data_IF_681027447629
#
_entry.id   IF_681027447629
#
_cell.length_a   1.000
_cell.length_b   1.000
_cell.length_c   1.000
_cell.angle_alpha   90.00
_cell.angle_beta   90.00
_cell.angle_gamma   90.00
#
_symmetry.space_group_name_H-M   'P 1'
#
loop_
_entity.id
_entity.type
_entity.pdbx_description
1 polymer ?
#
# COMPACT_ATOMS: atom_id res chain seq x y z
N UNK A 1 -51.12 12.83 -26.35
CA UNK A 1 -49.66 11.95 -26.94
C UNK A 1 -48.11 12.44 -26.11
N UNK A 2 -48.10 11.43 -25.10
CA UNK A 2 -47.25 12.32 -24.07
C UNK A 2 -45.91 11.62 -25.06
N UNK A 3 -44.74 12.79 -25.33
CA UNK A 3 -43.22 12.11 -25.71
C UNK A 3 -42.46 11.91 -24.52
N UNK A 4 -42.43 10.25 -24.31
CA UNK A 4 -41.33 9.63 -23.35
C UNK A 4 -40.07 9.91 -23.68
N UNK A 5 -39.23 11.37 -23.25
CA UNK A 5 -37.95 11.41 -23.91
C UNK A 5 -37.12 9.98 -22.67
N UNK A 6 -36.81 8.92 -23.86
CA UNK A 6 -35.42 7.84 -23.19
C UNK A 6 -34.49 8.83 -23.24
N UNK A 7 -33.74 9.35 -21.86
CA UNK A 7 -32.47 9.37 -21.56
C UNK A 7 -31.61 8.51 -21.41
N UNK A 8 -31.14 8.19 -22.48
CA UNK A 8 -29.62 7.35 -22.49
C UNK A 8 -28.59 7.68 -21.32
N UNK A 9 -28.72 7.41 -20.51
CA UNK A 9 -27.37 7.55 -19.77
C UNK A 9 -26.26 6.89 -20.03
N UNK A 10 -25.46 7.27 -21.07
CA UNK A 10 -24.14 6.79 -21.58
C UNK A 10 -23.15 6.51 -20.10
N UNK A 11 -23.38 5.71 -19.47
CA UNK A 11 -22.57 5.23 -18.41
C UNK A 11 -20.81 4.23 -18.88
N UNK A 12 -20.19 6.10 -19.06
CA UNK A 12 -18.85 6.19 -19.51
C UNK A 12 -18.53 4.73 -18.26
N UNK A 13 -18.56 3.76 -18.33
CA UNK A 13 -17.59 2.68 -17.48
C UNK A 13 -15.90 3.17 -18.06
N UNK A 14 -15.28 3.75 -16.87
CA UNK A 14 -14.11 3.97 -16.84
C UNK A 14 -13.66 3.12 -16.48
N UNK A 15 -12.87 1.93 -16.88
CA UNK A 15 -12.87 0.53 -16.81
C UNK A 15 -12.07 0.37 -15.61
N UNK A 16 -11.79 0.85 -14.45
CA UNK A 16 -11.22 0.66 -13.19
C UNK A 16 -10.99 -0.59 -12.81
N UNK A 17 -10.38 -1.50 -12.88
CA UNK A 17 -10.56 -2.61 -12.16
C UNK A 17 -10.56 -2.30 -10.23
N UNK A 18 -12.02 -3.10 -9.94
CA UNK A 18 -11.87 -2.94 -8.41
C UNK A 18 -10.91 -3.40 -7.83
N UNK A 19 -10.87 -2.82 -6.54
CA UNK A 19 -9.48 -3.46 -5.69
C UNK A 19 -9.66 -4.50 -5.25
N UNK A 20 -8.88 -5.80 -5.49
CA UNK A 20 -9.11 -7.04 -4.66
C UNK A 20 -8.76 -6.72 -3.48
N UNK A 21 -9.58 -8.22 -2.52
CA UNK A 21 -8.92 -8.37 -1.07
C UNK A 21 -7.77 -9.24 -1.33
N UNK A 22 -6.10 -8.64 -0.57
CA UNK A 22 -4.93 -9.43 -0.78
C UNK A 22 -4.92 -10.59 0.34
N UNK A 23 -5.74 -10.59 0.86
CA UNK A 23 -6.62 -12.05 1.73
C UNK A 23 -7.00 -12.93 1.47
N UNK A 24 -7.67 -12.89 -0.05
CA UNK A 24 -8.22 -13.54 -0.99
C UNK A 24 -7.36 -14.06 -2.02
N UNK A 25 -6.02 -13.48 -2.29
CA UNK A 25 -4.88 -14.16 -3.32
C UNK A 25 -3.98 -14.75 -2.86
N UNK A 26 -4.37 -15.71 -4.22
CA UNK A 26 -2.98 -17.16 -3.58
C UNK A 26 -1.47 -15.90 -3.89
N UNK A 27 -0.30 -16.76 -2.90
CA UNK A 27 1.12 -16.37 -2.86
C UNK A 27 1.49 -17.62 -3.84
N UNK A 28 2.41 -17.24 -4.71
CA UNK A 28 3.15 -18.04 -4.85
C UNK A 28 4.68 -18.12 -4.83
N UNK A 29 5.22 -19.24 -4.94
CA UNK A 29 6.47 -19.37 -3.88
C UNK A 29 7.50 -18.83 -4.71
N UNK A 30 7.65 -17.79 -5.67
CA UNK A 30 8.08 -16.90 -6.38
C UNK A 30 7.43 -15.41 -5.32
N UNK A 31 6.86 -15.56 -4.29
CA UNK A 31 6.43 -13.58 -3.81
C UNK A 31 5.64 -13.00 -4.48
N UNK A 32 5.28 -13.53 -5.73
CA UNK A 32 4.22 -12.76 -6.63
C UNK A 32 2.72 -13.21 -6.49
N UNK A 33 2.11 -12.20 -6.33
CA UNK A 33 0.68 -12.24 -6.02
C UNK A 33 -0.36 -12.61 -7.04
N UNK A 34 -1.21 -13.83 -7.41
CA UNK A 34 -1.77 -14.33 -8.40
C UNK A 34 -3.05 -14.45 -7.70
N UNK A 35 -4.03 -14.21 -8.70
CA UNK A 35 -5.70 -14.21 -8.21
C UNK A 35 -6.14 -15.13 -9.32
N UNK A 36 -7.24 -15.58 -8.93
CA UNK A 36 -7.88 -16.53 -9.94
C UNK A 36 -9.02 -16.16 -10.50
N UNK A 37 -9.04 -16.17 -11.92
CA UNK A 37 -9.86 -15.28 -12.35
C UNK A 37 -11.73 -16.13 -12.53
N UNK A 38 -11.68 -16.91 -11.63
CA UNK A 38 -12.79 -17.78 -11.45
C UNK A 38 -13.19 -18.41 -10.32
N UNK A 39 -13.74 -17.56 -9.11
CA UNK A 39 -13.94 -18.04 -7.99
C UNK A 39 -14.87 -19.42 -7.28
N UNK A 40 -15.08 -19.80 -8.91
CA UNK A 40 -16.22 -20.97 -8.36
C UNK A 40 -15.68 -22.49 -9.04
N UNK A 41 -14.44 -22.52 -9.71
CA UNK A 41 -13.70 -23.87 -9.89
C UNK A 41 -11.77 -23.35 -9.84
N UNK A 42 -11.85 -24.40 -8.55
CA UNK A 42 -10.67 -24.97 -8.14
C UNK A 42 -9.69 -25.48 -9.69
N UNK A 43 -9.43 -24.74 -10.94
CA UNK A 43 -8.63 -25.34 -12.12
C UNK A 43 -7.03 -24.98 -11.51
N UNK A 44 -6.06 -25.37 -11.22
CA UNK A 44 -4.95 -25.23 -11.20
C UNK A 44 -3.60 -24.63 -12.72
N UNK A 45 -4.43 -24.83 -13.67
CA UNK A 45 -4.13 -24.14 -14.66
C UNK A 45 -4.40 -22.45 -15.73
N UNK A 46 -4.95 -21.74 -14.76
CA UNK A 46 -5.65 -20.70 -15.09
C UNK A 46 -4.79 -19.26 -14.15
N UNK A 47 -3.86 -19.54 -14.17
CA UNK A 47 -2.98 -18.59 -12.40
C UNK A 47 -2.68 -17.52 -13.38
N UNK A 48 -3.07 -16.10 -13.23
CA UNK A 48 -2.66 -14.80 -13.95
C UNK A 48 -2.24 -14.23 -12.91
N UNK A 49 -1.01 -13.55 -13.56
CA UNK A 49 -0.35 -12.68 -12.49
C UNK A 49 -1.11 -11.73 -11.86
N UNK A 50 -1.36 -11.20 -10.99
CA UNK A 50 -2.82 -9.75 -10.78
C UNK A 50 -2.00 -8.18 -10.88
N UNK A 51 -2.43 -7.75 -11.78
CA UNK A 51 -2.26 -6.21 -12.01
C UNK A 51 -3.16 -5.18 -11.85
N UNK A 52 -3.16 -4.45 -10.83
CA UNK A 52 -4.79 -3.70 -10.62
C UNK A 52 -4.26 -3.07 -8.81
N UNK A 53 -5.32 -2.35 -8.06
CA UNK A 53 -5.62 -1.64 -6.65
C UNK A 53 -5.74 -3.43 -6.19
N UNK A 54 -4.90 -2.91 -5.61
CA UNK A 54 -5.35 -4.09 -3.72
C UNK A 54 -5.56 -3.89 -2.08
N UNK A 55 -5.55 -3.96 -1.75
CA UNK A 55 -6.33 -3.71 -0.17
C UNK A 55 -5.72 -5.05 1.00
N UNK A 56 -5.34 -5.45 2.17
CA UNK A 56 -5.64 -6.16 2.92
C UNK A 56 -6.71 -5.66 3.77
N UNK A 57 -6.74 -6.55 5.10
CA UNK A 57 -7.87 -5.97 6.06
C UNK A 57 -7.32 -7.00 7.43
N UNK A 58 -7.49 -6.40 8.56
CA UNK A 58 -7.33 -6.30 9.88
C UNK A 58 -8.57 -8.00 10.24
N UNK A 59 -8.49 -9.08 10.78
CA UNK A 59 -8.74 -10.07 11.31
C UNK A 59 -10.81 -9.59 11.48
N UNK A 60 -10.69 -8.35 11.83
CA UNK A 60 -12.12 -8.09 12.07
C UNK A 60 -12.77 -6.98 10.87
N UNK A 61 -11.98 -7.05 10.25
CA UNK A 61 -12.38 -6.39 8.44
C UNK A 61 -11.97 -5.14 8.23
N UNK A 62 -11.63 -4.25 8.82
CA UNK A 62 -11.25 -2.89 8.44
C UNK A 62 -10.29 -2.83 7.53
N UNK A 63 -10.02 -1.79 6.83
CA UNK A 63 -8.41 -1.52 5.74
C UNK A 63 -7.77 -1.77 7.02
N UNK A 64 -6.31 -2.60 6.33
CA UNK A 64 -5.37 -2.20 7.24
C UNK A 64 -4.29 -1.96 6.21
N UNK A 65 -4.23 -1.79 4.84
CA UNK A 65 -3.70 -0.85 3.84
C UNK A 65 -4.14 -1.29 2.66
N UNK A 66 -3.99 -0.54 1.51
CA UNK A 66 -4.04 0.06 -0.11
C UNK A 66 -2.78 0.35 -0.56
N UNK A 67 -2.66 0.04 -1.89
CA UNK A 67 -1.99 0.26 -2.80
C UNK A 67 -2.17 -0.25 -4.15
N UNK A 68 -1.42 -0.45 -5.26
CA UNK A 68 -1.25 -1.07 -6.73
C UNK A 68 -0.34 -2.48 -6.63
N UNK A 69 -0.74 -3.03 -7.29
CA UNK A 69 -0.01 -4.46 -7.72
C UNK A 69 0.67 -4.42 -9.12
N UNK A 70 1.76 -4.83 -9.82
CA UNK A 70 2.13 -4.95 -10.94
C UNK A 70 2.80 -6.24 -10.80
N UNK A 71 2.75 -6.82 -11.61
CA UNK A 71 2.97 -8.18 -12.18
C UNK A 71 3.47 -8.95 -11.00
N UNK A 72 2.83 -9.00 -10.17
CA UNK A 72 2.26 -9.22 -9.02
C UNK A 72 2.72 -9.02 -7.70
N UNK A 73 3.91 -7.69 -7.81
CA UNK A 73 4.70 -7.13 -6.85
C UNK A 73 3.96 -5.85 -6.61
N UNK A 74 3.79 -5.54 -5.08
CA UNK A 74 3.73 -4.18 -4.90
C UNK A 74 4.44 -3.47 -5.63
N UNK A 75 3.76 -1.73 -5.69
CA UNK A 75 4.40 -0.61 -6.98
C UNK A 75 3.41 0.46 -6.21
N UNK A 76 4.40 1.72 -6.40
CA UNK A 76 3.95 2.94 -6.20
C UNK A 76 3.69 2.84 -4.49
N UNK A 77 3.21 3.96 -4.46
CA UNK A 77 1.98 4.75 -3.19
C UNK A 77 1.71 3.90 -2.40
N UNK A 78 1.84 2.86 -1.03
CA UNK A 78 1.17 1.95 -0.70
C UNK A 78 0.85 3.02 0.92
N UNK A 79 -0.60 2.93 1.20
CA UNK A 79 -1.20 3.54 3.17
C UNK A 79 -1.28 2.51 3.78
N UNK A 80 -1.10 2.54 4.55
CA UNK A 80 -1.56 1.77 5.86
C UNK A 80 -2.16 2.41 7.30
N UNK A 81 -2.98 1.71 7.17
CA UNK A 81 -4.14 2.40 8.45
C UNK A 81 -4.31 1.49 9.66
N UNK A 82 -4.76 2.20 10.74
CA UNK A 82 -5.11 1.73 11.83
C UNK A 82 -6.60 0.59 11.49
N UNK A 83 -7.20 -0.08 12.91
CA UNK A 83 -8.08 -0.07 12.94
C UNK A 83 -9.20 0.82 13.00
N UNK A 84 -8.87 1.70 13.48
CA UNK A 84 -9.96 3.63 13.02
C UNK A 84 -9.84 4.18 11.65
N UNK A 85 -9.66 3.30 11.02
CA UNK A 85 -9.01 3.63 9.51
C UNK A 85 -8.19 5.21 9.83
N UNK A 86 -7.20 5.68 10.90
CA UNK A 86 -6.41 6.59 10.87
C UNK A 86 -5.17 6.21 9.97
N UNK A 87 -4.66 6.90 9.76
CA UNK A 87 -3.34 6.79 8.80
C UNK A 87 -2.31 6.55 9.54
N UNK A 88 -1.30 5.14 9.31
CA UNK A 88 -0.15 4.92 10.11
C UNK A 88 1.11 5.15 9.12
N UNK A 89 1.04 4.66 7.99
CA UNK A 89 2.34 5.40 7.15
C UNK A 89 1.72 5.25 5.83
N UNK A 90 2.56 5.85 4.97
CA UNK A 90 2.59 6.46 3.74
C UNK A 90 3.85 5.95 2.89
N UNK A 91 4.09 5.18 2.14
CA UNK A 91 5.28 4.70 1.63
C UNK A 91 5.29 4.28 -0.08
N UNK A 92 6.53 4.47 -0.71
CA UNK A 92 6.78 3.85 -1.75
C UNK A 92 7.32 2.23 -1.83
N UNK A 93 6.47 1.84 -2.72
CA UNK A 93 7.27 0.29 -2.93
C UNK A 93 7.77 -0.22 -4.42
N UNK A 94 8.51 -0.53 -5.28
CA UNK A 94 9.29 -0.50 -5.94
C UNK A 94 9.18 -1.99 -6.33
N UNK A 95 8.59 -3.15 -7.50
CA UNK A 95 9.20 -4.37 -7.54
C UNK A 95 8.90 -5.63 -6.43
N UNK A 96 8.02 -5.06 -5.27
CA UNK A 96 7.52 -5.65 -3.91
C UNK A 96 8.70 -4.97 -2.70
N UNK A 97 9.48 -4.18 -3.25
CA UNK A 97 10.63 -3.87 -1.87
C UNK A 97 10.16 -2.37 -1.76
N UNK A 98 10.01 -1.85 -0.09
CA UNK A 98 10.10 -0.63 -0.21
C UNK A 98 11.31 -0.09 -0.22
N UNK A 99 10.62 1.46 -1.25
CA UNK A 99 11.60 2.01 -1.72
C UNK A 99 11.13 3.71 -1.79
N UNK A 100 11.99 4.74 -2.19
CA UNK A 100 11.30 5.92 -2.07
C UNK A 100 11.48 6.68 -0.65
N UNK A 101 10.45 7.63 -0.44
CA UNK A 101 9.94 8.25 0.62
C UNK A 101 9.02 7.51 1.51
N UNK A 102 9.12 7.29 2.55
CA UNK A 102 8.50 6.64 3.84
C UNK A 102 7.73 7.73 5.04
N UNK A 103 6.65 7.68 5.04
CA UNK A 103 6.20 8.80 6.09
C UNK A 103 5.44 7.92 7.54
N UNK A 104 5.67 8.03 8.43
CA UNK A 104 4.82 6.80 9.45
C UNK A 104 4.22 8.17 10.25
N UNK A 105 2.97 7.90 10.76
CA UNK A 105 2.28 8.61 11.64
C UNK A 105 1.59 7.95 13.03
N UNK A 106 1.44 8.98 14.06
CA UNK A 106 1.03 8.74 15.18
C UNK A 106 -0.86 8.65 15.11
N UNK A 107 -0.83 8.10 15.97
CA UNK A 107 -2.97 8.22 15.75
C UNK A 107 -3.39 9.33 16.14
N UNK A 108 -3.09 9.74 16.47
CA UNK A 108 -3.13 11.38 16.46
C UNK A 108 -3.15 12.35 14.85
N UNK A 109 -2.24 11.58 14.32
CA UNK A 109 -1.97 12.12 12.56
C UNK A 109 -0.57 12.73 12.50
N UNK A 110 -0.56 13.18 13.83
CA UNK A 110 1.31 13.91 13.44
C UNK A 110 2.05 12.84 12.87
N UNK A 111 3.16 13.48 12.41
CA UNK A 111 4.10 12.44 11.57
C UNK A 111 5.42 12.44 12.76
N UNK A 112 5.35 10.52 12.50
CA UNK A 112 5.56 10.30 13.71
C UNK A 112 7.55 9.91 12.86
N UNK A 113 7.87 9.77 11.58
CA UNK A 113 9.27 9.54 10.95
C UNK A 113 8.90 9.59 9.93
N UNK A 114 10.15 9.93 8.81
CA UNK A 114 10.21 10.35 7.81
C UNK A 114 11.60 10.30 7.14
N UNK A 115 11.87 9.18 6.10
CA UNK A 115 12.72 8.54 5.75
C UNK A 115 12.77 8.06 4.37
N UNK A 116 13.95 7.75 3.98
CA UNK A 116 13.75 7.21 2.65
C UNK A 116 14.14 5.60 2.39
N UNK A 117 13.78 4.61 1.82
CA UNK A 117 13.96 3.33 1.51
C UNK A 117 15.02 2.95 0.31
N UNK A 118 16.23 2.36 0.31
CA UNK A 118 16.30 1.76 -1.18
C UNK A 118 16.71 0.24 -1.11
N UNK A 119 16.10 -0.49 -2.17
CA UNK A 119 16.30 -2.22 -2.22
C UNK A 119 15.35 -2.67 -0.33
N UNK A 120 14.38 -2.10 0.11
CA UNK A 120 13.85 -2.89 1.48
C UNK A 120 15.02 -2.35 2.16
N UNK A 121 16.23 -1.32 2.61
CA UNK A 121 16.93 -0.93 3.53
C UNK A 121 16.84 0.61 3.36
N UNK A 122 16.96 0.88 5.19
CA UNK A 122 16.92 2.36 5.08
C UNK A 122 17.87 2.96 4.28
N UNK A 123 17.74 4.20 4.06
CA UNK A 123 19.11 5.22 3.69
C UNK A 123 18.94 5.80 3.89
N UNK A 124 20.03 7.01 4.03
CA UNK A 124 20.06 8.55 4.00
C UNK A 124 19.67 8.52 5.48
N UNK A 125 19.33 10.11 5.00
CA UNK A 125 18.44 10.74 7.10
C UNK A 125 17.26 10.25 6.50
N UNK A 126 16.92 10.12 7.95
CA UNK A 126 15.55 9.54 8.85
C UNK A 126 15.45 10.85 10.16
N UNK A 127 14.61 11.21 9.85
CA UNK A 127 13.46 12.16 11.20
C UNK A 127 12.69 11.94 11.67
N UNK A 128 12.53 11.61 13.22
CA UNK A 128 11.97 11.33 14.03
C UNK A 128 11.27 12.18 14.67
N UNK A 129 9.49 12.16 15.42
CA UNK A 129 9.40 12.80 16.04
C UNK A 129 8.46 12.71 16.94
N UNK A 130 8.47 13.68 17.94
CA UNK A 130 6.96 13.04 19.02
C UNK A 130 5.86 13.35 18.87
N UNK A 131 4.30 13.31 19.82
CA UNK A 131 3.26 13.34 19.14
C UNK A 131 2.59 14.55 19.35
N UNK A 132 3.66 15.57 19.57
CA UNK A 132 3.45 16.89 19.66
C UNK A 132 4.05 17.45 18.22
N UNK A 133 4.65 16.91 17.28
CA UNK A 133 5.14 16.88 16.28
C UNK A 133 6.18 17.94 15.90
N UNK A 134 7.13 17.69 17.33
CA UNK A 134 8.53 18.21 17.06
C UNK A 134 9.55 17.42 17.26
N UNK A 135 10.71 17.85 16.20
CA UNK A 135 11.52 16.44 15.95
C UNK A 135 12.76 16.32 16.70
N UNK A 136 12.60 14.84 17.48
CA UNK A 136 13.23 14.42 18.55
C UNK A 136 15.12 13.73 18.31
N UNK A 137 15.04 13.34 17.17
CA UNK A 137 15.81 12.38 16.51
C UNK A 137 16.16 12.64 15.17
N UNK A 138 17.47 12.35 14.68
CA UNK A 138 17.92 12.42 13.40
C UNK A 138 18.67 11.36 13.48
N UNK A 139 18.75 10.25 12.39
CA UNK A 139 19.61 9.14 12.34
C UNK A 139 19.78 8.95 11.20
N UNK A 140 20.95 8.92 10.40
CA UNK A 140 21.73 8.65 9.22
C UNK A 140 22.00 7.10 8.75
N UNK A 141 21.79 6.88 7.92
CA UNK A 141 21.25 5.36 7.74
C UNK A 141 21.92 4.95 6.33
N UNK A 142 23.09 3.99 6.25
CA UNK A 142 23.74 3.35 5.06
C UNK A 142 23.61 1.76 5.22
N UNK A 143 22.59 1.46 3.62
CA UNK A 143 22.57 -0.19 3.44
C UNK A 143 22.02 -0.90 5.45
N UNK A 144 20.45 -0.12 5.89
CA UNK A 144 19.64 -0.33 6.34
C UNK A 144 20.57 -0.90 7.91
N UNK A 145 21.65 0.44 8.60
CA UNK A 145 22.92 0.07 9.21
C UNK A 145 23.00 1.49 9.44
N UNK A 146 22.53 2.43 11.13
CA UNK A 146 22.85 3.29 11.58
C UNK A 146 24.15 3.73 11.31
N UNK A 147 24.72 4.92 11.06
CA UNK A 147 25.86 5.85 11.07
C UNK A 147 26.18 6.19 11.83
N UNK A 148 25.09 7.41 12.26
CA UNK A 148 25.32 8.42 13.03
C UNK A 148 23.32 8.58 13.52
N UNK A 149 23.22 9.40 14.80
CA UNK A 149 22.58 9.43 15.82
C UNK A 149 22.47 10.72 16.49
N UNK A 150 21.70 11.64 16.13
CA UNK A 150 21.51 13.14 16.54
C UNK A 150 20.46 13.00 17.49
N UNK A 151 20.23 13.14 18.58
CA UNK A 151 19.21 13.98 19.50
C UNK A 151 19.11 15.28 19.43
N UNK A 152 17.68 15.74 19.76
CA UNK A 152 17.27 17.49 19.15
C UNK A 152 16.80 17.69 20.59
#
# INVERSE_FOLDING_TARGET
MKKIILSILIFITSCSKEPVNMDEVLFDRSDQWITNDNFSNFSFFNRKVYNGPAFNTYRSGEKREQGMIKNGYRTGVWDGFDKDGKKRFSGEYKDGEKHGRWIGFFSNGEKKYDGVYEFGLQTGKWDYYDESGNKTLEEIYFEGRIRETKKL
#
